data_IF_604988464658
#
_entry.id   IF_604988464658
#
_cell.length_a   1.000
_cell.length_b   1.000
_cell.length_c   1.000
_cell.angle_alpha   90.00
_cell.angle_beta   90.00
_cell.angle_gamma   90.00
#
_symmetry.space_group_name_H-M   'P 1'
#
loop_
_entity.id
_entity.type
_entity.pdbx_description
1 polymer ?
#
# COMPACT_ATOMS: atom_id res chain seq x y z
N UNK A 1 24.76 -14.15 7.03
CA UNK A 1 25.21 -12.68 6.23
C UNK A 1 25.71 -11.56 7.08
N UNK A 2 26.85 -11.38 6.64
CA UNK A 2 27.15 -9.44 7.56
C UNK A 2 26.55 -8.67 7.05
N UNK A 3 26.47 -7.62 8.18
CA UNK A 3 25.52 -6.56 7.62
C UNK A 3 26.05 -5.96 6.96
N UNK A 4 26.91 -5.92 6.33
CA UNK A 4 27.41 -5.54 4.51
C UNK A 4 26.40 -5.89 3.72
N UNK A 5 26.34 -7.20 3.87
CA UNK A 5 25.46 -8.12 2.75
C UNK A 5 23.96 -7.86 3.06
N UNK A 6 23.52 -7.81 4.04
CA UNK A 6 22.08 -7.08 5.16
C UNK A 6 21.49 -6.16 4.32
N UNK A 7 22.70 -4.98 4.03
CA UNK A 7 22.14 -3.97 3.30
C UNK A 7 22.57 -4.08 1.99
N UNK A 8 23.30 -4.44 1.54
CA UNK A 8 22.99 -4.76 0.11
C UNK A 8 22.17 -5.62 -0.34
N UNK A 9 21.42 -6.63 0.06
CA UNK A 9 20.01 -7.23 -0.13
C UNK A 9 18.79 -6.09 -0.16
N UNK A 10 18.96 -5.41 0.94
CA UNK A 10 17.87 -4.72 1.03
C UNK A 10 17.73 -3.45 -0.19
N UNK A 11 18.99 -3.11 -0.36
CA UNK A 11 18.93 -1.39 -1.72
C UNK A 11 18.67 -2.74 -3.21
N UNK A 12 19.53 -3.70 -2.63
CA UNK A 12 18.77 -4.85 -4.16
C UNK A 12 17.10 -5.51 -4.08
N UNK A 13 16.51 -5.17 -3.28
CA UNK A 13 15.07 -5.18 -3.08
C UNK A 13 14.07 -4.04 -3.70
N UNK A 14 14.54 -3.14 -2.93
CA UNK A 14 14.22 -1.52 -3.46
C UNK A 14 14.23 -0.86 -4.78
N UNK A 15 15.81 -1.52 -5.37
CA UNK A 15 15.92 -1.15 -6.61
C UNK A 15 14.93 -2.13 -7.83
N UNK A 16 14.70 -3.27 -7.47
CA UNK A 16 13.74 -4.48 -8.19
C UNK A 16 12.20 -3.50 -8.02
N UNK A 17 11.91 -3.01 -6.74
CA UNK A 17 10.64 -2.62 -6.17
C UNK A 17 10.75 -1.04 -7.68
N UNK A 18 11.63 -0.17 -7.63
CA UNK A 18 11.45 0.95 -7.74
C UNK A 18 11.05 0.98 -9.40
N UNK A 19 12.24 0.04 -9.98
CA UNK A 19 12.07 -0.72 -11.45
C UNK A 19 10.82 -1.10 -12.12
N UNK A 20 10.03 -2.39 -11.36
CA UNK A 20 8.72 -2.38 -11.82
C UNK A 20 7.74 -1.34 -11.49
N UNK A 21 7.99 -0.71 -10.54
CA UNK A 21 6.54 0.07 -9.91
C UNK A 21 6.88 1.57 -11.49
N UNK A 22 8.13 1.82 -11.72
CA UNK A 22 8.50 2.91 -12.50
C UNK A 22 7.78 2.67 -14.40
N UNK A 23 8.00 0.97 -14.52
CA UNK A 23 7.46 0.25 -15.81
C UNK A 23 6.07 0.34 -15.41
N UNK A 24 5.18 0.16 -14.33
CA UNK A 24 3.83 0.13 -14.47
C UNK A 24 3.64 2.13 -14.57
N UNK A 25 4.27 2.90 -14.14
CA UNK A 25 3.90 4.50 -13.82
C UNK A 25 3.78 4.82 -15.54
N UNK A 26 4.99 4.37 -16.30
CA UNK A 26 5.18 4.11 -17.85
C UNK A 26 4.17 4.06 -18.64
N UNK A 27 2.84 3.10 -18.04
CA UNK A 27 2.36 2.04 -19.21
C UNK A 27 2.87 0.69 -19.49
N UNK A 28 3.90 0.86 -19.10
CA UNK A 28 5.34 -0.57 -19.95
C UNK A 28 4.81 -1.78 -19.17
N UNK A 29 4.73 -2.26 -18.26
CA UNK A 29 3.79 -3.56 -17.49
C UNK A 29 2.49 -3.11 -16.96
N UNK A 30 1.76 -4.52 -17.11
CA UNK A 30 0.45 -4.31 -16.62
C UNK A 30 0.27 -5.32 -15.16
N UNK A 31 0.38 -4.53 -14.31
CA UNK A 31 0.20 -5.08 -12.61
C UNK A 31 1.84 -5.47 -12.21
N UNK A 32 1.77 -6.16 -10.99
CA UNK A 32 3.12 -6.25 -10.08
C UNK A 32 2.79 -7.58 -9.98
N UNK A 33 2.27 -8.69 -10.75
CA UNK A 33 2.53 -10.21 -10.87
C UNK A 33 2.28 -10.53 -12.10
N UNK A 34 3.77 -10.10 -12.95
CA UNK A 34 4.25 -10.12 -13.96
C UNK A 34 3.22 -10.92 -15.19
N UNK A 35 2.04 -10.59 -15.32
CA UNK A 35 1.04 -11.21 -16.28
C UNK A 35 0.47 -10.10 -17.38
N UNK A 36 0.13 -10.61 -18.78
CA UNK A 36 -0.19 -9.41 -19.33
C UNK A 36 -1.83 -8.86 -19.16
N UNK A 37 -1.85 -7.64 -18.18
CA UNK A 37 -3.14 -7.50 -17.52
C UNK A 37 -4.20 -6.69 -18.87
N UNK A 38 -4.63 -7.37 -19.67
CA UNK A 38 -5.71 -6.96 -20.46
C UNK A 38 -7.10 -8.00 -20.07
N UNK A 39 -6.70 -7.35 -18.54
CA UNK A 39 -8.16 -8.39 -18.16
C UNK A 39 -8.86 -7.66 -16.83
N UNK A 40 -8.12 -7.09 -16.26
CA UNK A 40 -8.37 -6.42 -14.85
C UNK A 40 -8.98 -4.80 -15.56
N UNK A 41 -9.90 -4.32 -14.98
CA UNK A 41 -10.92 -3.30 -15.00
C UNK A 41 -9.75 -2.22 -13.61
N UNK A 42 -9.58 -1.80 -13.43
CA UNK A 42 -8.90 -0.84 -12.29
C UNK A 42 -10.19 -0.11 -11.42
N UNK A 43 -11.36 0.06 -12.09
CA UNK A 43 -12.56 0.71 -11.51
C UNK A 43 -13.27 -0.08 -10.92
N UNK A 44 -13.27 -1.76 -11.42
CA UNK A 44 -13.79 -2.84 -10.84
C UNK A 44 -13.22 -3.09 -9.85
N UNK A 45 -11.87 -3.34 -9.29
CA UNK A 45 -10.86 -3.97 -8.69
C UNK A 45 -11.27 -2.92 -7.41
N UNK A 46 -11.02 -1.62 -7.49
CA UNK A 46 -11.60 -0.45 -6.35
C UNK A 46 -12.78 -0.70 -6.10
N UNK A 47 -13.88 -0.35 -6.76
CA UNK A 47 -15.27 -1.21 -6.41
C UNK A 47 -15.53 -2.35 -5.38
N UNK A 48 -15.01 -3.65 -5.81
CA UNK A 48 -14.86 -4.71 -4.81
C UNK A 48 -14.19 -4.13 -3.82
N UNK A 49 -13.18 -3.07 -3.24
CA UNK A 49 -12.41 -3.45 -2.14
C UNK A 49 -12.93 -2.08 -1.41
N UNK A 50 -14.35 -1.16 -1.89
CA UNK A 50 -15.22 -0.63 -1.11
C UNK A 50 -14.58 1.31 -1.46
N UNK A 51 -14.30 1.61 -2.60
CA UNK A 51 -14.40 2.57 -3.53
C UNK A 51 -16.23 2.56 -3.81
N UNK A 52 -16.67 4.02 -3.76
CA UNK A 52 -17.62 3.99 -4.47
C UNK A 52 -17.19 4.75 -5.84
N UNK A 53 -18.10 4.07 -6.96
CA UNK A 53 -17.93 4.88 -8.61
C UNK A 53 -18.16 6.18 -8.54
N UNK A 54 -18.51 7.13 -7.70
CA UNK A 54 -18.46 8.43 -7.53
C UNK A 54 -17.06 8.87 -7.21
N UNK A 55 -16.64 8.29 -6.11
CA UNK A 55 -15.07 8.62 -6.03
C UNK A 55 -14.38 8.70 -7.13
N UNK A 56 -14.39 7.24 -7.42
CA UNK A 56 -13.41 6.93 -8.55
C UNK A 56 -13.73 7.84 -9.66
N UNK A 57 -14.74 8.05 -10.36
CA UNK A 57 -15.19 9.28 -11.44
C UNK A 57 -14.19 10.81 -11.02
N UNK A 58 -14.33 10.94 -9.51
CA UNK A 58 -13.44 12.16 -9.27
C UNK A 58 -11.96 12.11 -9.56
N UNK A 59 -11.26 11.37 -9.69
CA UNK A 59 -10.10 10.72 -9.72
C UNK A 59 -9.20 11.15 -10.81
N UNK A 60 -8.25 11.52 -10.79
CA UNK A 60 -7.58 12.23 -12.20
C UNK A 60 -7.53 10.78 -12.75
N UNK A 61 -7.09 10.74 -14.47
CA UNK A 61 -6.23 9.80 -15.36
C UNK A 61 -5.41 8.91 -15.04
N UNK A 62 -5.65 7.99 -14.92
CA UNK A 62 -3.98 6.91 -14.84
C UNK A 62 -3.57 7.25 -13.08
N UNK A 63 -4.96 8.17 -12.22
CA UNK A 63 -4.10 7.72 -10.33
C UNK A 63 -4.69 6.29 -9.68
N UNK A 64 -5.94 5.85 -10.35
CA UNK A 64 -5.94 4.34 -10.03
C UNK A 64 -5.49 3.61 -11.16
N UNK A 65 -4.41 2.91 -10.82
CA UNK A 65 -3.46 1.61 -11.02
C UNK A 65 -4.01 0.32 -11.04
N UNK A 66 -5.07 -0.07 -9.99
CA UNK A 66 -5.04 -1.23 -9.91
C UNK A 66 -4.61 -2.04 -8.57
N UNK A 67 -3.70 -1.23 -8.07
CA UNK A 67 -2.48 -1.72 -7.07
C UNK A 67 -3.07 -2.00 -5.96
N UNK A 68 -4.49 -1.65 -5.46
CA UNK A 68 -5.03 -1.21 -3.90
C UNK A 68 -5.42 -3.24 -3.80
N UNK A 69 -5.37 -3.04 -2.25
CA UNK A 69 -5.68 -4.11 -1.51
C UNK A 69 -6.91 -3.70 -0.66
N UNK A 70 -7.62 -2.67 -0.87
CA UNK A 70 -8.15 -1.76 0.10
C UNK A 70 -8.73 -1.14 0.09
N UNK A 71 -9.43 -0.07 1.00
CA UNK A 71 -10.04 0.99 1.29
C UNK A 71 -9.47 2.32 2.43
N UNK A 72 -7.97 2.25 3.23
CA UNK A 72 -7.33 3.05 4.10
C UNK A 72 -8.01 4.34 4.51
N UNK A 73 -8.56 5.16 3.29
CA UNK A 73 -9.25 6.61 3.56
C UNK A 73 -10.77 5.97 4.09
N UNK A 74 -11.48 5.29 3.58
CA UNK A 74 -12.43 4.85 4.43
C UNK A 74 -12.83 4.20 5.84
N UNK A 75 -11.37 3.79 5.90
CA UNK A 75 -11.25 3.07 7.65
C UNK A 75 -10.52 4.56 8.06
N UNK A 76 -10.11 4.83 7.73
CA UNK A 76 -9.72 6.00 8.77
C UNK A 76 -10.23 7.53 9.05
N UNK A 77 -11.28 7.32 8.71
CA UNK A 77 -12.49 7.84 8.65
C UNK A 77 -11.75 9.81 9.39
N UNK A 78 -11.15 10.42 8.17
CA UNK A 78 -10.71 11.70 7.88
C UNK A 78 -11.56 12.49 8.49
N UNK A 79 -10.98 13.60 9.01
CA UNK A 79 -12.08 14.68 9.29
C UNK A 79 -11.42 15.96 8.85
N UNK A 80 -12.08 17.29 8.26
CA UNK A 80 -11.84 18.54 7.93
C UNK A 80 -10.52 19.01 8.96
N UNK A 81 -9.88 19.63 8.64
CA UNK A 81 -8.47 20.16 9.10
C UNK A 81 -7.46 18.89 9.54
N UNK A 82 -7.37 18.07 9.43
CA UNK A 82 -6.48 16.90 9.50
C UNK A 82 -5.02 17.21 8.54
N UNK A 83 -4.10 16.58 9.16
CA UNK A 83 -2.64 16.49 8.49
C UNK A 83 -2.62 14.56 8.03
N UNK A 84 -2.74 14.46 7.20
CA UNK A 84 -2.58 13.32 6.22
C UNK A 84 -1.44 13.07 5.70
N UNK A 85 -0.37 11.80 5.78
CA UNK A 85 0.36 11.12 4.99
C UNK A 85 0.22 10.07 4.78
N UNK A 86 0.36 9.59 3.37
CA UNK A 86 0.25 8.76 2.58
C UNK A 86 1.29 8.09 2.15
N UNK A 87 1.60 6.89 1.98
CA UNK A 87 2.83 6.19 2.12
C UNK A 87 2.75 5.24 0.64
N UNK A 88 3.60 5.60 0.11
CA UNK A 88 3.65 4.72 -1.05
C UNK A 88 2.25 4.96 -2.00
N UNK A 89 1.99 6.20 -2.19
CA UNK A 89 1.47 7.38 -2.88
C UNK A 89 0.83 7.14 -4.29
N UNK A 90 1.84 6.49 -4.84
CA UNK A 90 1.78 6.16 -6.12
C UNK A 90 1.26 7.49 -7.39
N UNK A 91 0.92 7.00 -8.43
CA UNK A 91 -0.20 8.28 -8.88
C UNK A 91 -0.90 9.36 -8.19
N UNK A 92 -0.86 9.30 -6.86
CA UNK A 92 -1.94 10.01 -6.10
C UNK A 92 -3.38 9.31 -5.74
N UNK A 93 -3.80 8.38 -5.58
CA UNK A 93 -5.15 7.48 -5.89
C UNK A 93 -5.67 8.10 -4.32
N UNK A 94 -4.83 7.57 -3.14
CA UNK A 94 -5.67 7.80 -2.07
C UNK A 94 -5.30 8.98 -1.41
N UNK A 95 -4.29 9.77 -1.84
CA UNK A 95 -4.05 11.13 -1.42
C UNK A 95 -4.94 12.28 -1.94
N UNK A 96 -5.78 11.88 -3.12
CA UNK A 96 -6.64 13.11 -3.53
C UNK A 96 -7.56 12.79 -2.89
N UNK A 97 -8.50 11.72 -2.54
CA UNK A 97 -9.27 11.26 -1.92
C UNK A 97 -9.43 11.81 -0.32
N UNK A 98 -8.43 11.81 0.18
CA UNK A 98 -7.99 12.42 1.61
C UNK A 98 -8.23 13.43 1.49
N UNK A 99 -7.36 14.43 0.12
CA UNK A 99 -7.34 15.83 0.06
C UNK A 99 -8.98 16.32 0.09
N UNK A 100 -9.53 15.78 -0.74
CA UNK A 100 -11.21 16.31 -0.10
C UNK A 100 -12.01 15.50 1.06
N UNK A 101 -11.71 14.83 1.98
CA UNK A 101 -11.93 14.75 2.82
C UNK A 101 -11.38 15.77 4.49
N UNK A 102 -10.27 16.12 4.23
CA UNK A 102 -9.48 17.26 5.20
C UNK A 102 -10.04 18.57 4.49
N UNK A 103 -10.02 18.81 3.22
CA UNK A 103 -10.75 20.04 2.95
C UNK A 103 -9.38 20.61 2.94
N UNK A 104 -9.61 22.61 2.61
CA UNK A 104 -8.80 23.45 2.58
C UNK A 104 -8.44 23.89 4.01
N UNK A 105 -8.93 23.23 5.06
CA UNK A 105 -7.78 23.65 6.06
C UNK A 105 -7.11 22.42 6.76
N UNK A 106 -7.21 20.89 6.19
CA UNK A 106 -6.12 20.00 6.05
C UNK A 106 -5.29 20.24 5.07
N UNK A 107 -4.28 19.16 5.21
CA UNK A 107 -3.24 18.86 4.34
C UNK A 107 -2.77 17.25 4.06
N UNK A 108 -2.59 17.26 2.65
CA UNK A 108 -2.07 15.41 2.63
C UNK A 108 -0.68 15.60 2.02
N UNK A 109 -0.12 14.70 2.43
CA UNK A 109 1.43 14.64 1.96
C UNK A 109 1.42 13.09 1.48
N UNK A 110 1.82 12.93 0.21
CA UNK A 110 1.97 11.56 -0.74
C UNK A 110 3.23 10.96 -0.05
N UNK A 111 4.24 10.31 0.11
CA UNK A 111 5.15 9.86 -0.16
C UNK A 111 5.56 8.84 -0.86
N UNK A 112 6.61 8.38 -1.98
CA UNK A 112 6.55 7.45 -2.47
C UNK A 112 8.29 7.58 -3.20
N UNK A 113 8.89 6.40 -3.25
CA UNK A 113 10.06 5.88 -3.71
C UNK A 113 10.81 6.47 -5.59
N UNK A 114 9.42 5.91 -6.05
CA UNK A 114 9.36 5.87 -7.34
C UNK A 114 9.18 7.54 -8.30
N UNK A 115 10.37 7.93 -8.93
CA UNK A 115 10.42 8.88 -9.14
C UNK A 115 9.19 9.10 -10.31
N UNK A 116 8.93 8.27 -11.54
CA UNK A 116 7.75 8.26 -12.62
C UNK A 116 6.20 8.29 -11.77
N UNK A 117 6.39 7.99 -10.62
CA UNK A 117 5.27 7.87 -9.58
C UNK A 117 4.83 8.92 -9.15
N UNK A 118 6.18 9.82 -8.58
CA UNK A 118 5.87 11.47 -8.09
C UNK A 118 5.62 12.35 -9.20
N UNK A 119 6.04 11.92 -10.38
CA UNK A 119 5.87 12.81 -11.87
C UNK A 119 4.51 12.79 -12.14
N UNK A 120 3.38 11.75 -12.00
CA UNK A 120 2.72 11.79 -12.37
C UNK A 120 1.57 11.90 -11.36
N UNK A 121 2.25 11.57 -10.17
CA UNK A 121 0.76 12.40 -8.80
C UNK A 121 1.15 13.77 -9.26
N UNK A 122 2.17 14.60 -9.26
CA UNK A 122 2.44 15.83 -9.45
C UNK A 122 1.96 16.23 -10.52
N UNK A 123 1.82 15.65 -11.75
CA UNK A 123 1.05 16.21 -12.99
C UNK A 123 -0.53 16.10 -12.31
N UNK A 124 -1.04 15.12 -11.93
CA UNK A 124 -2.35 15.04 -11.38
C UNK A 124 -2.87 16.10 -10.72
N UNK A 125 -2.08 16.99 -10.14
CA UNK A 125 -2.43 17.54 -8.97
C UNK A 125 -2.95 19.03 -9.63
N UNK A 126 -2.88 19.11 -10.77
CA UNK A 126 -3.46 20.34 -11.58
C UNK A 126 -4.86 20.11 -11.73
N UNK A 127 -4.83 18.92 -12.39
CA UNK A 127 -6.75 18.39 -12.20
C UNK A 127 -7.44 18.28 -10.53
N UNK A 128 -6.69 17.71 -10.24
CA UNK A 128 -7.52 18.16 -9.13
C UNK A 128 -8.08 19.32 -8.39
N UNK A 129 -6.84 20.01 -8.74
CA UNK A 129 -7.14 21.82 -7.98
C UNK A 129 -8.15 22.14 -9.20
N UNK A 130 -8.29 22.12 -10.39
CA UNK A 130 -8.91 22.19 -11.01
C UNK A 130 -10.71 22.38 -10.94
N UNK A 131 -10.73 20.59 -10.61
CA UNK A 131 -11.23 20.43 -9.78
C UNK A 131 -12.50 20.93 -8.72
N UNK A 132 -11.55 20.65 -7.79
CA UNK A 132 -11.95 21.17 -6.10
C UNK A 132 -11.88 22.25 -5.77
N UNK A 133 -10.92 23.12 -6.51
CA UNK A 133 -10.42 24.87 -5.52
C UNK A 133 -9.61 24.62 -4.35
N UNK A 134 -9.06 23.19 -4.70
CA UNK A 134 -8.09 22.76 -3.25
C UNK A 134 -6.83 22.65 -3.61
N UNK A 135 -5.95 23.30 -2.84
CA UNK A 135 -4.58 22.74 -3.27
C UNK A 135 -3.81 22.48 -2.09
N UNK A 136 -4.11 21.36 -1.02
CA UNK A 136 -4.05 20.92 -0.08
C UNK A 136 -3.35 19.64 -0.39
N UNK A 137 -3.33 19.28 -1.33
CA UNK A 137 -2.20 17.85 -1.62
C UNK A 137 -0.59 18.67 -2.06
N UNK A 138 0.07 17.77 -1.38
CA UNK A 138 1.63 17.34 -2.31
C UNK A 138 2.16 16.27 -2.10
N UNK A 139 3.22 15.65 -3.24
CA UNK A 139 3.84 14.89 -3.27
C UNK A 139 5.31 14.98 -3.57
N UNK A 140 6.05 13.88 -2.67
CA UNK A 140 7.86 13.70 -2.30
C UNK A 140 7.98 12.86 -2.53
N UNK A 141 9.38 12.37 -2.97
CA UNK A 141 9.92 11.42 -3.09
C UNK A 141 11.32 10.98 -2.15
N UNK A 142 10.72 10.03 -1.89
CA UNK A 142 11.38 9.17 -0.58
C UNK A 142 11.09 7.97 -0.43
N UNK A 143 11.62 7.14 0.59
CA UNK A 143 11.62 6.18 1.31
C UNK A 143 10.63 6.26 2.65
N UNK A 144 10.02 5.26 2.71
CA UNK A 144 8.77 5.19 3.92
C UNK A 144 9.84 4.47 4.72
N UNK A 145 11.26 3.79 5.14
CA UNK A 145 11.93 4.08 5.80
C UNK A 145 12.49 5.10 6.32
N UNK A 146 12.48 6.28 5.72
CA UNK A 146 12.99 7.16 6.13
C UNK A 146 12.27 8.26 5.68
N UNK A 147 11.49 8.76 6.22
CA UNK A 147 9.91 9.31 5.55
C UNK A 147 10.72 10.86 5.69
N UNK A 148 10.56 11.72 4.39
CA UNK A 148 10.92 13.41 4.87
C UNK A 148 9.74 14.22 4.72
N UNK A 149 9.47 13.64 6.43
CA UNK A 149 8.39 14.08 7.47
C UNK A 149 9.20 15.09 8.31
N UNK A 150 8.72 15.84 9.11
CA UNK A 150 9.20 15.99 10.35
C UNK A 150 8.39 15.06 11.64
N UNK A 151 9.18 15.20 12.61
CA UNK A 151 8.51 14.47 14.01
C UNK A 151 7.06 15.18 14.02
N UNK A 152 6.53 14.60 14.73
CA UNK A 152 4.92 14.97 15.58
C UNK A 152 3.85 15.53 14.80
N UNK A 153 4.10 15.93 13.20
CA UNK A 153 2.98 16.49 12.44
C UNK A 153 2.02 15.68 11.68
N UNK A 154 1.66 14.87 11.65
CA UNK A 154 0.76 14.34 10.77
C UNK A 154 -0.33 13.49 12.05
N UNK A 155 -1.46 13.61 11.91
CA UNK A 155 -2.65 13.52 12.39
C UNK A 155 -3.22 12.06 11.89
N UNK A 156 -3.24 11.29 10.38
CA UNK A 156 -3.39 10.38 10.05
C UNK A 156 -2.01 9.89 9.08
N UNK A 157 -1.70 8.55 9.37
CA UNK A 157 -0.95 7.84 8.32
C UNK A 157 -2.09 7.02 7.65
N UNK A 158 -1.76 6.72 6.08
CA UNK A 158 -1.97 5.76 5.44
C UNK A 158 -1.49 4.90 4.42
N UNK A 159 -1.93 3.82 4.40
CA UNK A 159 -0.93 3.04 3.45
C UNK A 159 -1.89 1.95 2.86
N UNK A 160 -1.51 1.58 1.40
CA UNK A 160 -2.38 0.46 0.79
C UNK A 160 -1.81 -0.37 -0.15
N UNK A 161 -1.54 -1.37 0.55
CA UNK A 161 -0.09 -2.47 -0.20
C UNK A 161 1.52 -2.30 -0.88
N UNK A 162 1.63 -1.52 0.77
CA UNK A 162 3.00 -0.72 0.45
C UNK A 162 3.60 -1.32 1.58
N UNK A 163 3.66 -1.31 2.33
CA UNK A 163 4.50 -1.53 3.70
C UNK A 163 5.26 -3.19 3.27
N UNK A 164 4.36 -4.01 2.63
CA UNK A 164 5.27 -5.54 2.24
C UNK A 164 6.07 -5.54 1.19
N UNK A 165 5.89 -4.41 0.60
CA UNK A 165 7.41 -4.17 -0.41
C UNK A 165 8.63 -3.53 0.51
N UNK A 166 8.48 -2.81 1.83
CA UNK A 166 9.94 -2.73 2.11
C UNK A 166 10.77 -3.82 2.71
N UNK A 167 11.76 -3.37 2.48
CA UNK A 167 12.96 -4.72 3.26
C UNK A 167 13.07 -4.77 4.79
N UNK A 168 12.61 -3.48 5.21
CA UNK A 168 12.39 -3.19 6.84
C UNK A 168 11.52 -2.69 7.16
N UNK A 169 10.21 -3.62 7.11
CA UNK A 169 9.10 -3.35 7.83
C UNK A 169 9.06 -2.79 9.09
N UNK A 170 10.08 -3.38 10.14
CA UNK A 170 10.53 -2.45 11.54
C UNK A 170 10.44 -0.86 11.60
N UNK A 171 11.40 -0.79 10.44
CA UNK A 171 11.93 0.80 10.27
C UNK A 171 10.81 1.29 9.83
N UNK A 172 9.86 1.00 9.30
CA UNK A 172 8.62 1.47 8.44
C UNK A 172 8.13 2.26 9.51
N UNK A 173 7.34 1.07 10.92
CA UNK A 173 6.56 1.36 11.78
C UNK A 173 6.83 2.29 12.89
N UNK A 174 8.39 2.14 12.96
CA UNK A 174 9.50 3.15 14.15
C UNK A 174 9.40 4.74 13.24
N UNK A 175 9.12 5.29 11.91
CA UNK A 175 9.13 6.14 11.08
C UNK A 175 7.81 6.66 11.30
N UNK A 176 7.08 5.49 10.94
CA UNK A 176 5.04 5.90 11.46
C UNK A 176 4.84 6.41 12.68
N UNK A 177 5.32 5.76 13.46
CA UNK A 177 5.11 6.11 15.24
C UNK A 177 5.98 7.66 15.42
N UNK A 178 7.32 8.28 14.72
CA UNK A 178 7.86 8.97 14.38
C UNK A 178 7.03 10.39 14.37
N UNK A 179 6.46 10.27 13.02
CA UNK A 179 5.72 11.22 12.09
C UNK A 179 4.52 11.47 12.84
N UNK A 180 4.07 10.57 13.77
CA UNK A 180 2.51 10.86 14.35
C UNK A 180 2.44 11.81 15.20
N UNK A 181 1.71 12.80 15.45
CA UNK A 181 1.27 13.31 16.98
C UNK A 181 1.23 12.53 17.49
N UNK A 182 1.13 12.77 19.21
CA UNK A 182 0.51 12.37 20.02
C UNK A 182 -1.04 12.42 19.98
N UNK A 183 -1.55 10.63 20.33
CA UNK A 183 -3.01 10.53 19.73
C UNK A 183 -3.54 10.12 18.07
N UNK A 184 -2.58 10.19 17.10
CA UNK A 184 -2.50 10.58 16.18
C UNK A 184 -2.82 8.66 15.72
N UNK A 185 -3.69 8.64 14.45
CA UNK A 185 -3.30 6.92 14.26
C UNK A 185 -3.12 6.52 12.53
N UNK A 186 -2.83 4.99 12.61
CA UNK A 186 -2.17 4.90 11.92
C UNK A 186 -4.30 4.17 10.94
N UNK A 187 -4.28 3.80 9.74
CA UNK A 187 -5.35 3.18 8.82
C UNK A 187 -4.30 2.67 7.41
N UNK A 188 -3.89 0.93 7.52
CA UNK A 188 -3.32 0.57 6.59
C UNK A 188 -4.00 -0.43 5.98
N UNK A 189 -4.11 -1.33 4.81
CA UNK A 189 -4.45 -2.07 4.05
C UNK A 189 -3.13 -2.62 3.42
N UNK A 190 -3.51 -3.92 3.98
CA UNK A 190 -1.97 -4.78 3.15
C UNK A 190 -2.69 -6.17 3.49
N UNK A 191 -1.45 -7.17 2.68
CA UNK A 191 -1.59 -8.51 2.79
C UNK A 191 -0.64 -8.96 3.95
N UNK A 192 -1.22 -9.94 4.42
CA UNK A 192 -0.24 -10.55 5.68
C UNK A 192 -0.93 -12.11 5.05
N UNK A 193 0.01 -12.98 6.13
CA UNK A 193 0.03 -14.26 6.13
C UNK A 193 -0.66 -14.64 7.41
N UNK A 194 -1.71 -15.59 7.36
CA UNK A 194 -2.34 -16.13 7.99
C UNK A 194 -1.68 -17.36 9.03
N UNK A 195 -0.49 -18.23 8.02
CA UNK A 195 0.12 -19.05 8.43
C UNK A 195 1.59 -19.24 6.96
N UNK A 196 2.69 -19.92 7.88
CA UNK A 196 3.56 -19.98 6.50
C UNK A 196 3.02 -20.33 5.24
N UNK A 197 3.92 -19.79 4.37
CA UNK A 197 3.79 -20.31 2.68
C UNK A 197 4.81 -21.66 2.87
N UNK A 198 4.33 -22.65 2.25
CA UNK A 198 4.90 -24.15 2.14
C UNK A 198 6.00 -23.20 1.19
N UNK A 199 7.39 -23.99 1.13
CA UNK A 199 8.43 -24.04 0.56
C UNK A 199 8.82 -23.59 -0.50
N UNK A 200 7.73 -24.28 -1.64
CA UNK A 200 7.99 -24.24 -2.67
C UNK A 200 7.06 -23.28 -2.93
N UNK A 201 6.05 -22.46 -2.38
CA UNK A 201 5.20 -21.70 -2.81
C UNK A 201 6.03 -20.47 -2.41
N UNK A 202 7.09 -20.53 -1.48
CA UNK A 202 7.61 -18.94 -0.58
C UNK A 202 8.42 -18.92 -1.75
N UNK A 203 9.49 -19.66 -2.34
CA UNK A 203 10.51 -19.49 -3.78
C UNK A 203 9.53 -19.01 -4.66
N UNK A 204 8.75 -19.56 -5.06
CA UNK A 204 8.06 -18.98 -6.37
C UNK A 204 7.38 -17.49 -5.87
N UNK A 205 6.79 -16.93 -4.36
CA UNK A 205 6.23 -15.98 -4.46
C UNK A 205 7.48 -15.04 -3.79
N UNK A 206 8.82 -15.40 -3.94
CA UNK A 206 10.26 -14.62 -3.85
C UNK A 206 10.20 -13.68 -5.32
N UNK A 207 10.30 -14.46 -6.17
CA UNK A 207 10.28 -14.34 -7.94
C UNK A 207 9.33 -13.16 -7.59
N UNK A 208 8.07 -12.87 -7.55
CA UNK A 208 6.94 -12.09 -7.51
C UNK A 208 7.03 -10.84 -6.66
N UNK A 209 7.64 -9.77 -7.83
CA UNK A 209 7.64 -8.36 -7.29
C UNK A 209 6.05 -7.78 -7.03
N UNK A 210 6.04 -8.50 -5.47
CA UNK A 210 4.34 -7.86 -5.01
C UNK A 210 4.57 -8.21 -3.99
N UNK A 211 3.02 -7.43 -2.99
CA UNK A 211 2.75 -7.57 -1.77
C UNK A 211 3.29 -8.85 -1.46
N UNK A 212 2.55 -10.13 -1.84
CA UNK A 212 2.44 -11.25 -1.27
C UNK A 212 3.92 -11.72 -0.64
N UNK A 213 5.20 -11.73 -2.07
CA UNK A 213 6.23 -12.11 -1.29
C UNK A 213 6.69 -11.55 -0.53
N UNK A 214 6.58 -10.10 0.02
CA UNK A 214 6.89 -9.46 1.58
C UNK A 214 5.93 -9.74 2.53
N UNK A 215 4.98 -10.44 2.39
CA UNK A 215 3.85 -10.46 3.69
C UNK A 215 4.44 -11.31 4.58
N UNK A 216 4.29 -11.02 5.92
CA UNK A 216 4.28 -11.75 7.29
C UNK A 216 3.13 -11.79 7.88
N UNK A 217 3.06 -12.53 9.23
CA UNK A 217 2.31 -13.19 9.82
C UNK A 217 1.81 -12.03 10.44
N UNK A 218 0.20 -11.99 10.65
CA UNK A 218 -0.63 -11.41 11.40
C UNK A 218 0.21 -11.37 12.83
N UNK A 219 0.80 -12.00 13.17
CA UNK A 219 1.48 -11.96 14.97
C UNK A 219 2.61 -10.84 14.35
N UNK A 220 3.38 -11.27 13.47
CA UNK A 220 4.57 -10.27 13.46
C UNK A 220 4.30 -8.62 13.42
N UNK A 221 3.13 -8.62 11.98
CA UNK A 221 2.61 -7.77 12.06
C UNK A 221 2.52 -6.46 13.61
N UNK A 222 1.47 -7.52 14.62
CA UNK A 222 1.42 -7.26 15.85
C UNK A 222 2.60 -6.58 16.51
N UNK A 223 3.58 -7.56 16.74
CA UNK A 223 4.71 -7.29 17.60
C UNK A 223 5.78 -6.00 16.83
N UNK A 224 5.57 -5.95 15.52
CA UNK A 224 6.44 -4.77 14.90
C UNK A 224 5.59 -3.48 15.14
N UNK A 225 4.54 -3.41 15.71
CA UNK A 225 3.70 -2.38 15.82
C UNK A 225 3.72 -2.05 17.69
N UNK A 226 3.66 -3.19 18.21
CA UNK A 226 4.19 -2.86 19.96
C UNK A 226 5.21 -2.65 20.28
N UNK A 227 6.29 -3.03 19.10
CA UNK A 227 7.85 -2.55 19.35
C UNK A 227 8.16 -1.13 18.70
N UNK A 228 7.35 -1.02 17.88
CA UNK A 228 7.34 0.97 17.61
C UNK A 228 6.68 1.66 18.28
N UNK A 229 6.00 1.12 19.45
CA UNK A 229 5.22 2.01 20.68
C UNK A 229 3.95 2.06 20.54
N UNK A 230 2.98 1.36 19.23
CA UNK A 230 2.03 2.12 19.22
C UNK A 230 0.71 1.05 20.21
N UNK A 231 -0.27 1.85 20.18
CA UNK A 231 -1.42 1.18 21.17
C UNK A 231 -2.46 0.90 20.85
N UNK A 232 -3.58 0.60 21.02
CA UNK A 232 -4.87 0.17 20.92
C UNK A 232 -4.73 0.10 19.19
N UNK A 233 -4.37 -1.44 19.30
CA UNK A 233 -3.75 -2.54 17.81
C UNK A 233 -4.90 -3.19 17.64
N UNK A 234 -5.54 -2.89 16.63
CA UNK A 234 -6.49 -3.64 15.82
C UNK A 234 -6.25 -3.64 14.60
N UNK A 235 -6.48 -5.26 14.36
CA UNK A 235 -6.12 -5.81 13.32
C UNK A 235 -7.24 -7.22 12.72
N UNK A 236 -7.35 -6.11 11.54
CA UNK A 236 -8.72 -7.23 11.07
C UNK A 236 -8.47 -7.42 9.52
N UNK A 237 -9.05 -9.40 9.65
CA UNK A 237 -8.44 -9.79 8.17
C UNK A 237 -9.56 -9.52 7.61
N UNK A 238 -9.52 -9.81 6.18
CA UNK A 238 -10.52 -9.71 5.39
C UNK A 238 -10.13 -10.91 4.01
N UNK A 239 -11.05 -12.14 4.41
CA UNK A 239 -10.80 -13.20 3.83
C UNK A 239 -11.04 -13.26 2.32
N UNK A 240 -12.40 -12.57 1.89
CA UNK A 240 -13.37 -12.17 0.78
C UNK A 240 -12.28 -11.80 -0.21
N UNK A 241 -11.26 -10.77 0.09
CA UNK A 241 -10.39 -10.11 -0.82
C UNK A 241 -9.82 -11.02 -1.73
N UNK A 242 -9.15 -12.18 -0.86
CA UNK A 242 -8.45 -13.09 -1.61
C UNK A 242 -9.01 -14.02 -2.33
N UNK A 243 -10.14 -14.50 -1.91
CA UNK A 243 -11.51 -15.60 -2.29
C UNK A 243 -11.84 -14.89 -3.60
N UNK A 244 -11.86 -13.58 -3.70
CA UNK A 244 -12.28 -12.91 -5.02
C UNK A 244 -11.44 -12.88 -6.32
N UNK A 245 -10.28 -12.54 -5.72
CA UNK A 245 -8.92 -12.95 -6.73
C UNK A 245 -8.79 -14.45 -7.22
N UNK A 246 -9.18 -15.19 -6.48
CA UNK A 246 -9.03 -16.21 -7.09
C UNK A 246 -10.01 -16.60 -8.62
N UNK A 247 -11.00 -15.70 -8.43
CA UNK A 247 -11.69 -15.77 -9.95
C UNK A 247 -11.51 -15.31 -11.06
N UNK A 248 -9.94 -14.43 -10.66
CA UNK A 248 -9.36 -13.63 -11.44
C UNK A 248 -8.49 -14.62 -12.32
N UNK A 249 -8.42 -14.50 -13.81
CA UNK A 249 -7.71 -15.12 -14.27
C UNK A 249 -6.18 -14.91 -14.30
N UNK A 250 -5.42 -14.92 -13.80
CA UNK A 250 -4.31 -14.53 -13.60
C UNK A 250 -3.54 -15.45 -13.20
N UNK A 251 -2.11 -15.64 -14.25
CA UNK A 251 -1.76 -16.73 -14.37
C UNK A 251 -0.87 -17.14 -13.41
N UNK A 252 -0.07 -16.03 -12.82
CA UNK A 252 0.60 -16.24 -11.32
C UNK A 252 -0.10 -16.81 -10.02
N UNK A 253 -1.36 -16.13 -9.57
CA UNK A 253 -2.28 -16.97 -8.69
C UNK A 253 -2.84 -18.41 -8.87
N UNK A 254 -2.56 -18.66 -10.40
CA UNK A 254 -2.87 -20.13 -10.72
C UNK A 254 -1.85 -21.04 -10.24
N UNK A 255 -0.46 -20.89 -10.94
CA UNK A 255 0.71 -21.53 -10.56
C UNK A 255 0.61 -21.38 -8.92
N UNK A 256 0.79 -20.65 -8.26
CA UNK A 256 0.55 -20.63 -6.74
C UNK A 256 -0.27 -21.38 -5.75
N UNK A 257 -1.55 -21.36 -6.24
CA UNK A 257 -2.65 -22.42 -6.42
C UNK A 257 -2.16 -23.93 -6.82
N UNK A 258 -1.79 -24.03 -7.55
CA UNK A 258 -1.12 -25.65 -7.77
C UNK A 258 -0.11 -26.38 -7.18
N UNK A 259 0.46 -25.00 -6.92
CA UNK A 259 1.79 -25.80 -5.91
C UNK A 259 1.18 -25.54 -4.49
N UNK A 260 0.22 -25.48 -3.94
CA UNK A 260 -0.44 -25.64 -2.69
C UNK A 260 -0.71 -27.27 -2.33
N UNK A 261 -0.72 -27.33 -0.96
CA UNK A 261 -1.05 -28.67 -0.80
C UNK A 261 -2.45 -28.89 -1.09
N UNK A 262 -2.57 -30.52 -1.54
CA UNK A 262 -4.33 -30.68 -1.75
C UNK A 262 -5.36 -30.60 -1.10
N UNK A 263 -6.04 -29.79 -1.35
CA UNK A 263 -7.51 -29.79 -0.40
C UNK A 263 -7.09 -28.22 0.32
N UNK A 264 -5.97 -27.43 0.09
CA UNK A 264 -5.67 -26.00 0.71
C UNK A 264 -5.86 -24.75 -0.19
N UNK A 265 -6.54 -24.00 -0.11
CA UNK A 265 -6.58 -22.45 -0.87
C UNK A 265 -5.65 -21.59 -0.59
N UNK A 266 -5.29 -20.39 -1.43
CA UNK A 266 -4.32 -19.39 -1.07
C UNK A 266 -5.03 -18.37 -0.01
N UNK A 267 -6.30 -18.26 0.25
CA UNK A 267 -7.03 -17.71 1.03
C UNK A 267 -7.32 -18.51 2.90
N UNK A 268 -6.28 -19.73 2.64
CA UNK A 268 -5.76 -20.47 3.70
C UNK A 268 -4.24 -19.85 4.35
N UNK A 269 -3.81 -19.15 3.19
CA UNK A 269 -2.70 -19.01 3.91
C UNK A 269 -2.35 -17.05 3.56
N UNK A 270 -3.18 -16.80 2.72
CA UNK A 270 -3.17 -14.81 2.18
C UNK A 270 -4.43 -14.23 3.01
N UNK A 271 -4.41 -13.21 3.29
CA UNK A 271 -5.48 -12.56 3.97
C UNK A 271 -4.93 -10.87 3.58
N UNK A 272 -6.00 -10.03 3.11
CA UNK A 272 -5.80 -8.30 3.01
C UNK A 272 -6.15 -8.42 4.36
N UNK A 273 -5.96 -7.70 4.95
CA UNK A 273 -5.23 -7.15 6.75
C UNK A 273 -5.41 -5.99 6.34
N UNK A 274 -6.64 -5.41 7.34
CA UNK A 274 -6.77 -3.92 7.73
C UNK A 274 -6.03 -3.87 9.19
N UNK A 275 -4.81 -2.65 9.35
CA UNK A 275 -4.11 -2.66 10.39
C UNK A 275 -4.32 -1.03 11.01
N UNK A 276 -5.54 -1.03 11.98
CA UNK A 276 -5.69 0.35 13.18
C UNK A 276 -4.66 0.34 14.24
N UNK A 277 -4.22 1.53 14.19
CA UNK A 277 -3.53 1.52 15.69
C UNK A 277 -3.52 2.81 16.13
N UNK A 278 -2.73 3.48 17.25
CA UNK A 278 -2.54 4.67 17.88
C UNK A 278 -1.01 5.05 18.16
N UNK A 279 -0.86 6.01 18.44
CA UNK A 279 0.53 6.51 18.97
C UNK A 279 -0.12 7.00 20.35
#
# INVERSE_FOLDING_TARGET
MSDAEKTAHKEQVRETVRVGYAAIANGQSACCCGGSCNAHDPARLAQAIGYSAEDLAKLPEGANMGLSCGNPVAIAALREGQTVLDLGSGGGFDAFQAGERVKAGGRVIGVDMTPEMIAKARKNTDFYQQRTGLANVEFRLGEIEHLPVPDACVDVVLSNCVINLSPDKAQVWREVFRVLKPGGKVSVSDLALLKMLPDTVREMAAALVGCVAGAVLVSETRGMLEEAGFSSIELTPKPDYVRNMQNWNDPLYRQIAEALPKGEEMADYIVSLTVEARK
#
